data_IF_856210856232
#
_entry.id   IF_856210856232
#
_cell.length_a   1.000
_cell.length_b   1.000
_cell.length_c   1.000
_cell.angle_alpha   90.00
_cell.angle_beta   90.00
_cell.angle_gamma   90.00
#
_symmetry.space_group_name_H-M   'P 1'
#
loop_
_entity.id
_entity.type
_entity.pdbx_description
1 polymer ?
#
# COMPACT_ATOMS: atom_id res chain seq x y z
N UNK A 1 -38.24 -13.23 -11.06
CA UNK A 1 -37.14 -12.88 -10.92
C UNK A 1 -36.86 -13.29 -9.47
N UNK A 2 -35.91 -13.97 -8.62
CA UNK A 2 -35.90 -13.99 -7.61
C UNK A 2 -35.06 -12.24 -6.81
N UNK A 3 -35.55 -12.20 -5.65
CA UNK A 3 -35.41 -10.80 -5.14
C UNK A 3 -34.41 -10.95 -3.84
N UNK A 4 -33.38 -10.32 -3.10
CA UNK A 4 -32.52 -9.90 -2.11
C UNK A 4 -33.07 -8.81 -1.40
N UNK A 5 -33.18 -8.91 -0.29
CA UNK A 5 -33.52 -7.95 1.15
C UNK A 5 -31.97 -7.34 1.22
N UNK A 6 -31.85 -6.25 0.79
CA UNK A 6 -30.48 -5.36 1.27
C UNK A 6 -30.79 -4.59 2.54
N UNK A 7 -30.19 -4.41 3.12
CA UNK A 7 -30.48 -3.53 4.83
C UNK A 7 -29.77 -2.65 4.64
N UNK A 8 -29.73 -1.23 4.37
CA UNK A 8 -28.47 -0.30 4.79
C UNK A 8 -29.28 0.57 5.96
N UNK A 9 -28.60 1.46 6.32
CA UNK A 9 -28.59 1.93 7.81
C UNK A 9 -30.27 1.71 8.51
N UNK A 10 -30.55 0.73 8.77
CA UNK A 10 -31.41 0.08 9.11
C UNK A 10 -32.86 -0.27 8.61
N UNK A 11 -32.67 0.31 7.07
CA UNK A 11 -33.76 0.41 5.80
C UNK A 11 -33.84 -0.78 4.92
N UNK A 12 -35.01 -1.71 4.48
CA UNK A 12 -34.84 -2.65 3.99
C UNK A 12 -34.94 -1.92 2.68
N UNK A 13 -34.17 -2.59 1.43
CA UNK A 13 -34.37 -2.34 -0.25
C UNK A 13 -34.52 -3.72 -0.86
N UNK A 14 -35.53 -3.85 -1.66
CA UNK A 14 -35.71 -5.27 -2.54
C UNK A 14 -34.78 -4.85 -4.07
N UNK A 15 -33.54 -6.05 -4.11
CA UNK A 15 -33.14 -6.19 -5.62
C UNK A 15 -33.01 -7.17 -6.62
N UNK A 16 -32.73 -7.54 -7.22
CA UNK A 16 -32.62 -8.71 -7.89
C UNK A 16 -31.26 -9.72 -7.47
N UNK A 17 -31.27 -10.40 -7.10
CA UNK A 17 -30.65 -11.58 -6.69
C UNK A 17 -29.43 -11.62 -7.98
N UNK A 18 -28.21 -11.75 -7.14
CA UNK A 18 -26.85 -11.36 -8.26
C UNK A 18 -26.93 -10.24 -8.57
N UNK A 19 -27.06 -9.22 -8.42
CA UNK A 19 -27.08 -7.82 -8.07
C UNK A 19 -25.86 -7.20 -7.52
N UNK A 20 -24.85 -6.96 -8.15
CA UNK A 20 -23.51 -6.56 -7.60
C UNK A 20 -23.33 -5.38 -6.76
N UNK A 21 -22.75 -5.40 -5.64
CA UNK A 21 -22.47 -4.09 -4.48
C UNK A 21 -22.41 -2.93 -5.40
N UNK A 22 -21.74 -3.06 -6.42
CA UNK A 22 -21.27 -1.64 -7.47
C UNK A 22 -22.71 -1.14 -7.84
N UNK A 23 -23.51 -2.01 -8.68
CA UNK A 23 -25.02 -1.44 -8.86
C UNK A 23 -25.66 -0.88 -7.69
N UNK A 24 -25.94 -1.52 -6.67
CA UNK A 24 -26.28 -1.16 -5.18
C UNK A 24 -25.80 0.49 -4.59
N UNK A 25 -24.39 0.35 -4.60
CA UNK A 25 -23.46 1.83 -4.15
C UNK A 25 -24.16 2.67 -4.82
N UNK A 26 -24.61 2.84 -5.91
CA UNK A 26 -25.11 4.10 -7.03
C UNK A 26 -26.56 4.70 -6.52
N UNK A 27 -27.12 3.51 -6.25
CA UNK A 27 -28.60 4.24 -5.44
C UNK A 27 -28.77 5.07 -4.19
N UNK A 28 -27.26 4.80 -3.44
CA UNK A 28 -26.55 5.54 -2.17
C UNK A 28 -25.42 6.64 -1.97
N UNK A 29 -24.40 6.81 -3.70
CA UNK A 29 -23.92 7.46 -3.85
C UNK A 29 -24.05 8.53 -3.22
N UNK A 30 -25.29 9.55 -3.20
CA UNK A 30 -25.45 10.68 -2.54
C UNK A 30 -25.16 11.11 -1.27
N UNK A 31 -25.43 9.86 -0.24
CA UNK A 31 -25.11 9.65 0.99
C UNK A 31 -23.27 9.81 1.26
N UNK A 32 -22.49 10.33 0.46
CA UNK A 32 -21.18 10.17 0.50
C UNK A 32 -20.45 10.96 0.06
N UNK A 33 -19.42 11.57 0.39
CA UNK A 33 -19.13 12.95 0.03
C UNK A 33 -17.88 12.49 -1.30
N UNK A 34 -17.45 11.86 -1.18
CA UNK A 34 -17.17 11.19 -2.82
C UNK A 34 -16.91 9.53 -2.82
N UNK A 35 -16.57 8.86 -3.99
CA UNK A 35 -17.02 8.03 -4.70
C UNK A 35 -16.71 6.97 -3.71
N UNK A 36 -17.81 6.01 -3.68
CA UNK A 36 -17.40 4.66 -3.02
C UNK A 36 -17.16 3.82 -3.53
N UNK A 37 -16.19 3.04 -2.97
CA UNK A 37 -14.74 2.16 -3.02
C UNK A 37 -14.84 0.64 -2.90
N UNK A 38 -15.76 0.43 -1.35
CA UNK A 38 -15.37 -0.73 -0.95
C UNK A 38 -17.10 -1.10 0.00
N UNK A 39 -17.36 -2.07 0.10
CA UNK A 39 -18.40 -2.62 0.93
C UNK A 39 -18.38 -2.89 2.28
N UNK A 40 -19.38 -3.34 3.02
CA UNK A 40 -19.23 -4.33 4.44
C UNK A 40 -20.44 -4.92 3.97
N UNK A 41 -20.42 -6.37 4.33
CA UNK A 41 -21.84 -7.14 3.79
C UNK A 41 -22.01 -8.10 5.31
N UNK A 42 -23.03 -8.23 6.06
CA UNK A 42 -22.68 -8.90 7.46
C UNK A 42 -21.96 -8.73 7.87
N UNK A 43 -20.85 -7.59 8.32
CA UNK A 43 -19.47 -7.45 9.06
C UNK A 43 -18.36 -7.97 8.40
N UNK A 44 -18.35 -8.12 6.91
CA UNK A 44 -17.10 -8.47 6.03
C UNK A 44 -16.84 -7.62 4.58
N UNK A 45 -15.62 -6.93 4.88
CA UNK A 45 -15.11 -6.33 3.83
C UNK A 45 -15.41 -6.97 2.31
N UNK A 46 -15.98 -6.41 1.36
CA UNK A 46 -16.13 -7.04 0.01
C UNK A 46 -15.54 -5.66 -1.09
N UNK A 47 -15.11 -6.42 -1.91
CA UNK A 47 -14.69 -5.19 -2.91
C UNK A 47 -16.52 -5.25 -3.63
N UNK A 48 -16.46 -4.15 -4.44
CA UNK A 48 -18.23 -3.82 -5.14
C UNK A 48 -18.37 -4.54 -6.19
N UNK A 49 -17.42 -5.29 -6.91
CA UNK A 49 -17.73 -6.52 -7.64
C UNK A 49 -18.69 -7.98 -7.12
N UNK A 50 -18.15 -7.68 -5.74
CA UNK A 50 -18.87 -9.21 -5.02
C UNK A 50 -21.07 -8.76 -5.54
N UNK A 51 -20.92 -10.29 -5.55
CA UNK A 51 -22.29 -10.08 -6.25
C UNK A 51 -23.97 -10.85 -4.89
N UNK A 52 -24.94 -10.37 -4.58
CA UNK A 52 -25.58 -10.54 -3.26
C UNK A 52 -26.86 -11.44 -3.92
N UNK A 53 -26.16 -13.01 -3.31
CA UNK A 53 -27.08 -13.69 -3.49
C UNK A 53 -28.04 -14.07 -2.50
N UNK A 54 -27.89 -13.12 -1.24
CA UNK A 54 -29.46 -14.21 -0.18
C UNK A 54 -29.54 -12.67 0.80
N UNK A 55 -30.42 -12.38 1.75
CA UNK A 55 -30.94 -11.69 2.36
C UNK A 55 -29.30 -10.85 3.20
N UNK A 56 -29.16 -9.70 3.31
CA UNK A 56 -27.39 -9.09 3.65
C UNK A 56 -27.89 -7.73 4.70
N UNK A 57 -26.91 -7.25 5.33
CA UNK A 57 -26.88 -5.98 5.62
C UNK A 57 -25.51 -5.71 5.52
N UNK A 58 -25.78 -4.42 4.50
CA UNK A 58 -24.72 -3.53 3.90
C UNK A 58 -24.45 -2.19 4.34
N UNK A 59 -23.17 -1.80 4.65
CA UNK A 59 -22.49 -0.72 5.06
C UNK A 59 -21.39 -0.27 3.31
N UNK A 60 -20.88 0.79 3.20
CA UNK A 60 -20.19 1.25 2.06
C UNK A 60 -19.04 2.42 2.77
N UNK A 61 -18.40 2.18 2.07
CA UNK A 61 -17.34 3.48 2.48
C UNK A 61 -16.27 4.29 1.10
N UNK A 62 -15.81 5.14 1.28
CA UNK A 62 -15.34 6.13 0.37
C UNK A 62 -14.60 6.51 0.89
N UNK A 63 -13.29 7.30 0.27
CA UNK A 63 -12.48 7.60 0.76
C UNK A 63 -11.95 8.16 2.01
N UNK A 64 -13.41 8.50 2.72
CA UNK A 64 -13.30 9.92 3.58
C UNK A 64 -13.08 9.02 4.80
N UNK A 65 -13.00 6.94 5.16
CA UNK A 65 -13.44 6.34 6.06
C UNK A 65 -11.44 6.17 5.95
N UNK A 66 -11.55 5.30 7.24
CA UNK A 66 -9.89 4.52 7.50
C UNK A 66 -10.08 3.24 6.42
N UNK A 67 -11.07 2.30 6.02
CA UNK A 67 -10.96 1.38 5.26
C UNK A 67 -11.22 1.66 3.79
N UNK A 68 -12.17 2.59 3.15
CA UNK A 68 -12.12 3.41 1.74
C UNK A 68 -10.61 3.92 1.81
N UNK A 69 -9.67 4.85 2.77
CA UNK A 69 -8.54 5.28 2.52
C UNK A 69 -7.30 4.47 1.92
N UNK A 70 -7.51 3.07 2.96
CA UNK A 70 -6.55 2.14 2.73
C UNK A 70 -6.48 1.52 1.29
N UNK A 71 -7.99 1.33 0.74
CA UNK A 71 -8.29 1.11 -0.74
C UNK A 71 -7.75 1.35 -1.53
N UNK A 72 -8.22 2.80 -1.37
CA UNK A 72 -7.52 4.05 -2.49
C UNK A 72 -6.30 4.43 -2.25
N UNK A 73 -5.44 3.91 -1.34
CA UNK A 73 -3.69 4.23 -1.20
C UNK A 73 -3.45 2.81 -2.46
N UNK A 74 -4.04 1.43 -1.80
CA UNK A 74 -3.87 0.48 -2.51
C UNK A 74 -3.68 0.39 -4.27
N UNK A 75 -5.28 0.97 -4.75
CA UNK A 75 -5.43 1.01 -6.30
C UNK A 75 -4.30 2.09 -6.27
N UNK A 76 -3.91 3.43 -5.71
CA UNK A 76 -3.22 4.08 -6.25
C UNK A 76 -1.65 3.75 -6.81
N UNK A 77 -1.06 2.75 -5.80
CA UNK A 77 0.17 2.49 -6.01
C UNK A 77 0.04 1.31 -6.85
N UNK A 78 -0.99 0.24 -7.31
CA UNK A 78 -0.94 -0.41 -7.92
C UNK A 78 -1.14 0.54 -9.82
N UNK A 79 -1.57 1.37 -9.58
CA UNK A 79 -1.84 2.34 -10.95
C UNK A 79 -0.57 3.01 -11.36
N UNK A 80 0.46 3.18 -10.27
CA UNK A 80 1.72 4.10 -10.17
C UNK A 80 2.57 2.81 -10.25
N UNK A 81 2.67 1.80 -9.87
CA UNK A 81 3.48 0.52 -11.11
C UNK A 81 3.21 0.41 -12.00
N UNK A 82 2.11 0.25 -12.86
CA UNK A 82 2.00 0.52 -13.95
C UNK A 82 2.15 1.06 -14.88
N UNK A 83 2.25 2.68 -14.47
CA UNK A 83 3.16 3.90 -15.19
C UNK A 83 4.07 3.92 -14.87
N UNK A 84 4.70 3.55 -13.62
CA UNK A 84 6.47 3.48 -14.07
C UNK A 84 7.08 2.58 -14.97
N UNK A 85 6.51 1.54 -14.63
CA UNK A 85 6.64 0.33 -15.68
C UNK A 85 6.31 0.48 -16.94
N UNK A 86 5.46 1.24 -17.38
CA UNK A 86 5.40 2.27 -18.61
C UNK A 86 6.39 3.23 -19.36
N UNK A 87 6.30 4.31 -18.16
CA UNK A 87 7.17 5.60 -18.84
C UNK A 87 9.02 4.92 -18.81
N UNK A 88 8.79 4.37 -17.82
CA UNK A 88 10.20 4.26 -17.34
C UNK A 88 10.97 2.99 -17.32
N UNK A 89 10.08 2.08 -17.46
CA UNK A 89 10.36 0.26 -18.10
C UNK A 89 11.43 -0.25 -17.11
N UNK A 90 10.67 0.81 -15.27
CA UNK A 90 11.40 -0.02 -14.25
C UNK A 90 10.20 -0.27 -13.29
N UNK A 91 10.51 -1.58 -12.44
CA UNK A 91 9.32 -1.21 -10.61
C UNK A 91 9.93 -0.58 -10.14
N UNK A 92 9.38 -0.41 -8.93
CA UNK A 92 9.06 0.66 -7.77
C UNK A 92 9.27 -0.13 -6.63
N UNK A 93 9.53 0.33 -5.48
CA UNK A 93 9.72 -0.32 -4.30
C UNK A 93 9.10 0.96 -3.47
N UNK A 94 7.52 0.24 -2.53
CA UNK A 94 6.82 0.86 -1.50
C UNK A 94 7.81 0.82 -0.44
N UNK A 95 8.10 1.96 -0.09
CA UNK A 95 8.73 1.63 1.35
C UNK A 95 7.88 1.80 2.90
N UNK A 96 7.77 3.12 3.31
CA UNK A 96 7.07 3.51 4.53
C UNK A 96 6.29 4.96 4.14
N UNK A 97 5.44 4.58 4.75
CA UNK A 97 4.75 6.03 5.34
C UNK A 97 5.59 7.20 5.64
N UNK A 98 5.96 8.40 4.89
CA UNK A 98 6.61 9.35 5.45
C UNK A 98 5.60 10.64 4.67
N UNK A 99 5.89 11.96 6.51
CA UNK A 99 5.22 13.06 6.49
C UNK A 99 3.93 12.80 5.62
N UNK A 100 2.78 12.02 5.64
CA UNK A 100 1.03 11.70 5.14
C UNK A 100 1.70 11.61 3.75
N UNK A 101 2.49 10.80 3.57
CA UNK A 101 2.80 10.24 2.05
C UNK A 101 3.14 8.74 1.72
N UNK A 102 3.60 8.49 0.89
CA UNK A 102 4.27 7.28 0.83
C UNK A 102 5.16 7.28 -0.16
N UNK A 103 6.53 7.01 0.68
CA UNK A 103 8.11 6.97 -0.26
C UNK A 103 8.45 5.99 -1.11
N UNK A 104 8.92 6.18 -2.33
CA UNK A 104 9.23 5.22 -2.98
C UNK A 104 10.23 5.38 -3.29
N UNK A 105 10.79 3.94 -3.76
CA UNK A 105 12.47 4.20 -4.21
C UNK A 105 12.22 3.51 -6.03
N UNK A 106 12.67 3.85 -6.63
CA UNK A 106 13.55 3.30 -8.17
C UNK A 106 14.76 2.97 -7.90
N UNK A 107 14.28 1.50 -8.90
CA UNK A 107 15.90 0.68 -9.37
C UNK A 107 16.44 1.34 -10.33
N UNK A 108 15.79 2.57 -11.38
CA UNK A 108 16.67 3.42 -11.88
C UNK A 108 16.59 4.99 -11.84
N UNK A 109 17.89 5.70 -11.82
CA UNK A 109 18.16 6.88 -11.97
C UNK A 109 16.43 7.92 -12.28
N UNK A 110 16.14 8.62 -11.92
CA UNK A 110 14.58 9.36 -12.59
C UNK A 110 14.89 10.74 -12.25
N UNK A 111 14.28 11.74 -13.32
CA UNK A 111 14.51 13.36 -13.20
C UNK A 111 13.23 13.60 -13.11
N UNK A 112 13.16 15.17 -12.78
CA UNK A 112 11.68 15.68 -12.73
C UNK A 112 10.49 15.40 -13.75
N UNK A 113 11.42 15.49 -15.00
CA UNK A 113 10.65 15.04 -16.27
C UNK A 113 10.41 13.87 -16.05
N UNK A 114 10.80 12.73 -15.65
CA UNK A 114 10.47 11.69 -15.62
C UNK A 114 9.64 11.46 -14.97
N UNK A 115 9.26 12.15 -13.52
CA UNK A 115 8.13 11.81 -12.48
C UNK A 115 6.65 12.54 -13.39
N UNK A 116 6.63 13.13 -14.21
CA UNK A 116 5.97 14.24 -14.73
C UNK A 116 5.42 13.45 -15.46
N UNK A 117 6.17 12.49 -16.41
CA UNK A 117 5.47 11.36 -17.63
C UNK A 117 4.40 10.59 -16.59
N UNK A 118 5.27 9.96 -16.03
CA UNK A 118 4.85 8.94 -14.94
C UNK A 118 2.98 9.83 -14.03
N UNK A 119 3.72 11.03 -14.03
CA UNK A 119 2.25 11.79 -13.15
C UNK A 119 1.25 11.80 -14.30
N UNK A 120 1.38 11.91 -15.76
CA UNK A 120 0.45 12.16 -16.66
C UNK A 120 0.08 10.89 -17.01
N UNK A 121 1.27 9.59 -17.19
CA UNK A 121 0.21 8.18 -17.02
C UNK A 121 -0.56 7.74 -16.31
N UNK A 122 -0.35 7.65 -15.29
CA UNK A 122 -1.70 7.41 -13.84
C UNK A 122 -2.87 8.45 -14.16
N UNK A 123 -2.99 9.88 -14.41
CA UNK A 123 -3.59 10.34 -14.91
C UNK A 123 -4.19 9.57 -16.39
N UNK A 124 -3.87 9.15 -17.19
CA UNK A 124 -4.44 8.79 -18.29
C UNK A 124 -4.88 7.44 -18.08
N UNK A 125 -4.61 6.44 -17.55
CA UNK A 125 -4.75 5.53 -16.69
C UNK A 125 -6.46 5.60 -16.14
N UNK A 126 -6.20 6.13 -15.03
CA UNK A 126 -7.24 6.86 -13.99
C UNK A 126 -8.75 7.15 -15.18
N UNK A 127 -8.75 8.23 -16.01
CA UNK A 127 -9.82 8.52 -17.19
C UNK A 127 -9.75 7.82 -18.00
N UNK A 128 -9.43 6.31 -18.05
CA UNK A 128 -9.69 5.17 -19.15
C UNK A 128 -10.94 4.71 -18.30
N UNK A 129 -10.98 4.74 -16.68
CA UNK A 129 -11.56 3.85 -15.99
C UNK A 129 -11.67 2.23 -16.34
N UNK A 130 -10.08 1.87 -16.17
CA UNK A 130 -10.05 0.48 -16.35
C UNK A 130 -10.39 -0.55 -14.86
N UNK A 131 -10.37 -1.75 -15.70
CA UNK A 131 -11.05 -2.43 -14.35
C UNK A 131 -9.90 -3.37 -13.67
N UNK A 132 -10.03 -3.37 -12.22
CA UNK A 132 -9.16 -4.16 -11.68
C UNK A 132 -9.51 -5.02 -11.23
N UNK A 133 -9.11 -6.42 -11.82
CA UNK A 133 -9.73 -7.60 -11.22
C UNK A 133 -9.05 -8.49 -10.69
N UNK A 134 -9.90 -9.19 -9.61
CA UNK A 134 -8.77 -10.13 -8.57
C UNK A 134 -9.53 -11.30 -9.04
N UNK A 135 -8.25 -12.28 -9.37
CA UNK A 135 -8.29 -13.32 -9.60
C UNK A 135 -7.68 -14.35 -8.55
N UNK A 136 -8.56 -15.58 -7.98
CA UNK A 136 -7.95 -16.60 -6.87
C UNK A 136 -7.09 -18.00 -7.76
N UNK A 137 -6.02 -17.41 -7.90
CA UNK A 137 -4.55 -18.49 -8.99
C UNK A 137 -4.40 -19.28 -7.45
N UNK A 138 -3.92 -20.52 -8.49
CA UNK A 138 -2.91 -21.09 -7.74
C UNK A 138 -1.66 -20.92 -7.29
N UNK A 139 -0.67 -20.77 -6.22
CA UNK A 139 0.06 -20.46 -5.28
C UNK A 139 1.60 -20.55 -6.42
N UNK A 140 1.40 -21.53 -7.04
CA UNK A 140 2.64 -22.39 -7.99
C UNK A 140 2.31 -21.25 -9.41
N UNK A 141 0.99 -20.92 -9.91
CA UNK A 141 1.15 -20.31 -11.04
C UNK A 141 1.72 -18.94 -11.06
N UNK A 142 1.39 -18.47 -10.23
CA UNK A 142 1.60 -17.28 -8.96
C UNK A 142 3.27 -17.01 -9.08
N UNK A 143 3.95 -18.10 -8.55
CA UNK A 143 5.44 -18.50 -8.68
C UNK A 143 5.70 -18.36 -10.35
N UNK A 144 5.27 -18.70 -11.18
CA UNK A 144 5.69 -18.97 -12.35
C UNK A 144 5.23 -17.97 -13.11
N UNK A 145 4.42 -16.67 -12.82
CA UNK A 145 4.42 -15.46 -13.16
C UNK A 145 5.44 -14.81 -12.71
N UNK A 146 6.17 -14.75 -11.46
CA UNK A 146 5.90 -13.95 -10.76
C UNK A 146 8.35 -13.83 -10.94
N UNK A 147 8.58 -15.57 -11.52
CA UNK A 147 9.79 -15.66 -12.66
C UNK A 147 10.05 -15.22 -13.72
N UNK A 148 8.85 -15.35 -14.80
CA UNK A 148 8.68 -14.78 -15.53
C UNK A 148 8.67 -13.06 -16.06
N UNK A 149 8.81 -12.30 -15.19
CA UNK A 149 9.07 -11.05 -14.71
C UNK A 149 10.22 -10.55 -13.71
N UNK A 150 10.43 -11.50 -13.46
CA UNK A 150 11.80 -11.31 -12.23
C UNK A 150 12.25 -11.18 -11.25
N UNK A 151 10.51 -10.98 -11.04
CA UNK A 151 10.11 -10.60 -9.33
C UNK A 151 10.21 -11.77 -8.18
N UNK A 152 11.88 -11.60 -8.25
CA UNK A 152 12.24 -12.89 -7.34
C UNK A 152 11.85 -12.47 -5.49
N UNK A 153 11.82 -11.45 -5.55
CA UNK A 153 11.31 -10.96 -4.11
C UNK A 153 10.04 -12.06 -3.82
N UNK A 154 8.79 -11.28 -4.50
CA UNK A 154 7.70 -12.21 -4.49
C UNK A 154 7.67 -13.59 -4.55
N UNK A 155 8.75 -14.08 -5.35
CA UNK A 155 8.68 -15.85 -5.52
C UNK A 155 8.92 -16.44 -4.31
N UNK A 156 10.21 -15.56 -3.55
CA UNK A 156 10.21 -16.06 -2.23
C UNK A 156 9.51 -16.07 -1.30
N UNK A 157 8.56 -14.99 -1.20
CA UNK A 157 7.48 -14.90 -0.59
C UNK A 157 6.69 -16.04 -0.68
N UNK A 158 6.01 -16.32 -1.90
CA UNK A 158 5.10 -17.70 -2.13
C UNK A 158 5.93 -18.58 -1.46
N UNK A 159 6.79 -19.15 -1.94
CA UNK A 159 7.73 -20.26 -1.34
C UNK A 159 7.09 -20.52 -0.14
N UNK A 160 7.28 -19.72 0.82
CA UNK A 160 6.94 -19.89 2.20
C UNK A 160 5.60 -19.72 2.98
N UNK A 161 4.30 -19.32 1.57
CA UNK A 161 3.06 -19.52 1.81
C UNK A 161 2.55 -21.09 2.33
N UNK A 162 1.81 -20.69 3.18
CA UNK A 162 1.17 -22.27 3.24
C UNK A 162 -0.57 -21.89 2.88
N UNK A 163 -0.11 -21.03 2.19
CA UNK A 163 -1.82 -21.41 1.40
C UNK A 163 -1.82 -21.82 -0.28
N UNK A 164 -2.58 -22.42 -0.68
CA UNK A 164 -2.41 -23.30 -1.49
C UNK A 164 -2.71 -22.25 -2.96
N UNK A 165 -4.13 -21.25 -2.60
CA UNK A 165 -4.46 -20.49 -3.77
C UNK A 165 -4.15 -18.92 -3.11
N UNK A 166 -3.82 -17.85 -3.98
CA UNK A 166 -3.34 -16.56 -4.04
C UNK A 166 -4.37 -15.54 -4.71
N UNK A 167 -4.79 -14.47 -3.95
CA UNK A 167 -5.48 -13.81 -4.89
C UNK A 167 -4.09 -12.46 -5.53
N UNK A 168 -4.32 -13.07 -7.12
CA UNK A 168 -3.53 -11.67 -7.38
C UNK A 168 -5.18 -10.77 -8.27
N UNK A 169 -4.27 -9.52 -8.17
CA UNK A 169 -4.85 -8.78 -9.19
C UNK A 169 -4.39 -8.14 -9.95
N UNK A 170 -5.30 -7.70 -11.55
CA UNK A 170 -4.53 -7.43 -12.67
C UNK A 170 -5.33 -6.29 -13.19
N UNK A 171 -4.39 -5.59 -13.35
CA UNK A 171 -4.09 -4.33 -13.88
C UNK A 171 -4.27 -4.15 -15.75
N UNK A 172 -4.21 -4.30 -16.42
CA UNK A 172 -3.92 -4.16 -17.65
C UNK A 172 -3.40 -5.87 -18.05
N UNK A 173 -1.75 -5.62 -18.19
CA UNK A 173 -0.94 -6.64 -18.53
C UNK A 173 -0.39 -6.85 -17.46
N UNK A 174 -0.50 -5.91 -16.11
CA UNK A 174 0.52 -6.82 -14.87
C UNK A 174 -0.16 -7.17 -13.83
N UNK A 175 0.37 -8.01 -13.09
CA UNK A 175 -0.42 -8.87 -12.05
C UNK A 175 0.07 -8.89 -10.82
N UNK A 176 -0.33 -8.31 -9.59
CA UNK A 176 -0.02 -7.93 -8.34
C UNK A 176 -0.62 -9.05 -7.17
N UNK A 177 -0.18 -8.59 -5.93
CA UNK A 177 -1.11 -9.11 -4.73
C UNK A 177 -0.91 -8.25 -3.71
N UNK A 178 -1.99 -7.89 -3.27
CA UNK A 178 -2.01 -7.25 -1.97
C UNK A 178 -2.63 -7.69 -0.77
N UNK A 179 -2.63 -7.30 0.24
CA UNK A 179 -2.69 -7.60 2.04
C UNK A 179 -3.89 -6.48 2.30
N UNK A 180 -4.22 -5.69 1.25
CA UNK A 180 -5.31 -4.51 0.74
C UNK A 180 -6.40 -4.89 0.06
N UNK A 181 -8.15 -4.41 0.15
CA UNK A 181 -9.02 -4.82 -1.05
C UNK A 181 -8.47 -3.89 -1.86
N UNK A 182 -9.05 -3.52 -3.08
CA UNK A 182 -8.41 -3.01 -4.02
C UNK A 182 -10.12 -1.86 -4.75
N UNK A 183 -10.07 -1.10 -5.46
CA UNK A 183 -11.45 -0.95 -5.72
C UNK A 183 -11.86 -1.36 -7.07
N UNK A 184 -12.81 -1.52 -7.58
CA UNK A 184 -12.60 -2.34 -8.73
C UNK A 184 -12.11 -1.34 -10.17
N UNK A 185 -12.43 -0.37 -10.20
CA UNK A 185 -11.79 0.00 -11.04
C UNK A 185 -10.92 0.90 -11.25
N UNK A 186 -10.32 1.72 -11.76
CA UNK A 186 -9.29 2.86 -11.79
C UNK A 186 -10.04 4.23 -11.47
N UNK A 187 -10.97 4.44 -12.00
CA UNK A 187 -11.77 6.13 -12.41
C UNK A 187 -12.11 6.66 -11.06
N UNK A 188 -12.33 5.47 -9.64
CA UNK A 188 -12.10 6.51 -8.71
C UNK A 188 -11.00 7.02 -8.13
N UNK A 189 -9.98 7.05 -8.36
CA UNK A 189 -8.62 7.31 -8.21
C UNK A 189 -8.14 8.47 -8.33
N UNK A 190 -9.19 9.36 -8.83
CA UNK A 190 -8.80 10.87 -9.29
C UNK A 190 -7.78 11.70 -8.72
N UNK A 191 -7.56 11.78 -7.23
CA UNK A 191 -6.75 12.92 -6.45
C UNK A 191 -5.46 12.15 -6.17
N UNK A 192 -4.27 12.84 -6.88
CA UNK A 192 -2.91 12.35 -6.11
C UNK A 192 -1.85 13.01 -6.53
N UNK A 193 -0.51 13.09 -6.12
CA UNK A 193 0.19 14.08 -6.40
C UNK A 193 1.71 13.42 -6.20
N UNK A 194 2.48 13.25 -6.81
CA UNK A 194 4.47 12.85 -7.20
C UNK A 194 5.01 14.04 -6.24
N UNK A 195 5.82 13.53 -5.90
CA UNK A 195 6.69 14.77 -5.04
C UNK A 195 8.07 14.29 -5.85
N UNK A 196 9.09 14.53 -6.37
CA UNK A 196 10.23 14.47 -6.36
C UNK A 196 11.52 14.34 -5.06
N UNK A 197 11.84 13.68 -4.60
CA UNK A 197 12.93 13.98 -3.26
C UNK A 197 14.17 13.67 -3.91
N UNK A 198 14.74 12.70 -4.86
CA UNK A 198 16.25 12.71 -4.83
C UNK A 198 15.62 11.46 -6.66
N UNK A 199 17.18 11.39 -7.20
CA UNK A 199 17.40 10.71 -8.01
C UNK A 199 16.81 9.08 -8.37
N UNK A 200 16.63 8.39 -7.23
CA UNK A 200 16.08 7.16 -6.78
C UNK A 200 14.68 7.20 -5.72
N UNK A 201 14.14 8.46 -5.79
CA UNK A 201 13.02 8.36 -4.76
C UNK A 201 12.00 9.44 -5.05
N UNK A 202 10.59 9.20 -4.56
CA UNK A 202 9.87 9.98 -4.51
C UNK A 202 8.72 10.01 -3.69
N UNK A 203 7.65 10.83 -3.50
CA UNK A 203 6.84 10.72 -2.34
C UNK A 203 5.27 10.69 -3.28
N UNK A 204 4.91 9.43 -3.07
CA UNK A 204 3.43 9.76 -3.37
C UNK A 204 2.43 10.50 -2.51
N UNK A 205 1.74 11.12 -2.46
CA UNK A 205 0.59 11.57 -1.79
C UNK A 205 -1.12 11.47 -2.79
N UNK A 206 -1.94 11.68 -1.79
CA UNK A 206 -3.24 11.43 -2.32
C UNK A 206 -4.23 12.70 -0.57
N UNK A 207 -5.15 12.21 -0.98
CA UNK A 207 -6.26 12.76 0.16
C UNK A 207 -6.29 11.50 1.33
N UNK A 208 -6.14 12.15 2.73
CA UNK A 208 -6.07 11.78 3.70
C UNK A 208 -7.23 11.90 4.33
N UNK A 209 -7.89 11.05 5.55
CA UNK A 209 -8.81 11.54 6.24
C UNK A 209 -8.26 12.13 7.93
N UNK A 210 -7.06 12.57 8.04
CA UNK A 210 -6.57 12.78 9.24
C UNK A 210 -6.57 15.12 8.33
N UNK A 211 -6.53 15.06 7.40
CA UNK A 211 -6.47 16.85 6.36
C UNK A 211 -7.94 16.97 5.76
N UNK A 212 -8.73 16.59 6.17
CA UNK A 212 -10.14 16.84 5.96
C UNK A 212 -10.39 16.07 3.79
N UNK A 213 -9.60 15.40 3.61
CA UNK A 213 -9.84 14.76 2.42
C UNK A 213 -9.09 15.32 1.31
N UNK A 214 -7.89 16.22 2.02
CA UNK A 214 -7.25 17.01 1.05
C UNK A 214 -5.77 16.08 0.78
N UNK A 215 -4.87 16.27 -0.20
CA UNK A 215 -4.00 16.26 -0.62
C UNK A 215 -3.47 17.06 0.57
N UNK A 216 -2.34 16.23 1.36
CA UNK A 216 -1.60 17.07 2.40
C UNK A 216 -0.29 17.93 1.75
N UNK A 217 0.24 18.92 2.27
CA UNK A 217 1.41 19.59 1.65
C UNK A 217 2.54 19.04 2.25
N UNK A 218 3.41 18.37 0.99
CA UNK A 218 4.07 18.18 1.53
C UNK A 218 5.56 18.74 2.59
N UNK A 219 6.17 18.49 3.93
CA UNK A 219 6.89 18.71 4.52
C UNK A 219 8.25 17.95 4.20
N UNK A 220 9.12 18.41 4.16
CA UNK A 220 10.57 16.91 4.25
C UNK A 220 11.33 17.45 5.81
N UNK A 221 10.86 16.28 6.29
CA UNK A 221 11.70 15.90 7.62
C UNK A 221 13.06 15.33 7.71
N UNK A 222 13.72 16.33 7.85
CA UNK A 222 15.45 15.82 7.55
C UNK A 222 15.57 14.92 8.27
N UNK A 223 15.77 15.38 9.59
CA UNK A 223 16.04 14.42 10.35
C UNK A 223 15.66 12.26 10.17
N UNK A 224 13.96 12.81 10.68
CA UNK A 224 13.17 11.53 10.24
C UNK A 224 13.89 10.80 8.98
N UNK A 225 13.83 11.44 7.62
CA UNK A 225 14.52 10.88 6.92
C UNK A 225 15.70 9.99 6.59
N UNK A 226 16.52 10.74 7.48
CA UNK A 226 18.05 10.35 7.83
C UNK A 226 17.91 9.44 8.57
N UNK A 227 17.13 8.44 9.62
CA UNK A 227 16.75 7.80 10.37
C UNK A 227 16.46 6.57 9.44
N UNK A 228 15.84 7.11 8.51
CA UNK A 228 15.01 5.74 8.02
C UNK A 228 15.75 5.11 6.75
N UNK A 229 16.89 5.65 6.09
CA UNK A 229 17.84 5.84 5.17
C UNK A 229 18.96 5.14 5.85
N UNK A 230 19.38 5.72 7.13
CA UNK A 230 20.31 4.83 7.97
C UNK A 230 19.70 3.24 8.22
N UNK A 231 17.90 2.81 8.43
CA UNK A 231 17.87 1.41 8.68
C UNK A 231 17.79 0.75 7.05
N UNK A 232 17.68 1.71 6.21
CA UNK A 232 17.76 0.93 4.96
C UNK A 232 18.76 0.16 4.64
N UNK A 233 20.24 1.39 4.61
CA UNK A 233 21.35 1.03 4.47
C UNK A 233 21.74 -0.34 5.41
N UNK A 234 21.13 -0.16 6.69
CA UNK A 234 21.75 -1.22 7.50
C UNK A 234 21.31 -2.74 7.66
N UNK A 235 19.60 -2.69 6.56
CA UNK A 235 19.27 -3.87 6.01
C UNK A 235 20.00 -4.63 5.08
N UNK A 236 19.83 -3.21 4.12
CA UNK A 236 20.86 -3.90 2.85
C UNK A 236 22.03 -4.43 3.24
N UNK A 237 22.99 -3.99 4.20
CA UNK A 237 24.12 -4.27 4.34
C UNK A 237 24.23 -6.15 5.13
N UNK A 238 23.14 -6.06 5.58
CA UNK A 238 22.64 -7.35 6.42
C UNK A 238 22.34 -8.73 5.32
N UNK A 239 21.82 -7.85 4.04
CA UNK A 239 21.09 -8.41 3.66
C UNK A 239 19.44 -9.06 4.06
N UNK A 240 18.65 -8.46 4.11
CA UNK A 240 17.38 -8.54 4.88
C UNK A 240 16.44 -7.65 4.78
N UNK A 241 16.94 -6.54 3.31
CA UNK A 241 15.81 -5.99 2.84
C UNK A 241 14.46 -6.04 2.87
N UNK A 242 14.36 -7.42 2.34
CA UNK A 242 12.70 -7.50 2.95
C UNK A 242 12.12 -8.92 3.45
N UNK A 243 10.90 -9.04 3.67
CA UNK A 243 10.47 -10.56 3.62
C UNK A 243 10.95 -11.76 3.36
N UNK A 244 11.70 -11.88 2.18
CA UNK A 244 12.11 -12.92 1.81
C UNK A 244 13.46 -13.20 1.76
N UNK A 245 14.11 -12.34 2.09
CA UNK A 245 15.49 -12.43 2.17
C UNK A 245 15.78 -12.57 3.75
N UNK A 246 14.66 -12.12 4.74
CA UNK A 246 14.43 -12.44 5.69
C UNK A 246 14.15 -13.83 6.24
N UNK A 247 13.37 -14.62 5.40
CA UNK A 247 12.72 -15.67 5.22
C UNK A 247 13.84 -16.86 5.01
N UNK A 248 14.59 -16.15 4.33
CA UNK A 248 16.07 -16.98 3.17
C UNK A 248 17.04 -17.15 4.60
N UNK A 249 17.00 -16.00 5.51
CA UNK A 249 18.17 -16.03 6.43
C UNK A 249 17.44 -17.37 7.46
N UNK A 250 16.38 -17.01 7.87
CA UNK A 250 15.61 -17.81 9.02
C UNK A 250 15.52 -19.18 8.38
N UNK A 251 15.17 -19.74 7.33
CA UNK A 251 15.31 -21.14 6.80
C UNK A 251 16.86 -21.59 6.96
N UNK A 252 17.70 -20.73 7.12
CA UNK A 252 19.25 -21.11 7.26
C UNK A 252 19.49 -21.60 7.96
N UNK A 253 18.67 -20.79 9.01
CA UNK A 253 19.31 -21.10 10.82
C UNK A 253 20.32 -20.05 10.98
N UNK A 254 20.57 -19.16 10.49
CA UNK A 254 21.13 -18.18 10.39
C UNK A 254 20.29 -16.59 10.92
N UNK A 255 19.86 -17.10 12.24
CA UNK A 255 19.23 -15.84 12.93
C UNK A 255 19.60 -15.07 14.20
N UNK A 256 20.76 -16.18 14.50
CA UNK A 256 21.42 -15.30 15.49
C UNK A 256 21.83 -14.34 15.80
N UNK A 257 23.08 -14.47 14.87
CA UNK A 257 23.77 -13.48 13.86
C UNK A 257 23.51 -12.26 13.45
N UNK A 258 22.16 -12.31 13.30
CA UNK A 258 21.21 -11.26 12.78
C UNK A 258 20.61 -10.30 14.08
N UNK A 259 20.25 -11.36 15.29
CA UNK A 259 19.70 -10.68 16.29
C UNK A 259 21.11 -9.59 16.92
N UNK A 260 22.15 -10.69 16.97
CA UNK A 260 23.19 -10.30 17.45
C UNK A 260 24.23 -8.66 17.10
N UNK A 261 23.77 -8.61 15.82
CA UNK A 261 24.04 -7.35 14.62
C UNK A 261 23.36 -6.26 14.80
N UNK A 262 22.21 -6.52 15.21
CA UNK A 262 21.02 -5.88 15.22
C UNK A 262 21.27 -4.97 17.11
N UNK A 263 21.31 -5.86 17.83
CA UNK A 263 21.78 -5.34 19.41
C UNK A 263 22.70 -4.36 19.09
N UNK A 264 23.64 -4.87 19.22
CA UNK A 264 25.13 -4.19 19.01
C UNK A 264 24.85 -3.25 18.23
N UNK A 265 24.42 -2.97 17.47
CA UNK A 265 23.83 -1.52 16.54
C UNK A 265 23.14 -0.37 17.22
N UNK A 266 21.94 -1.37 17.49
CA UNK A 266 21.20 -0.57 18.99
C UNK A 266 21.83 -0.13 20.10
N UNK A 267 22.83 -0.50 20.35
CA UNK A 267 23.72 -0.65 21.87
C UNK A 267 24.77 0.71 21.26
N UNK A 268 25.33 0.07 20.19
CA UNK A 268 26.48 1.30 19.88
C UNK A 268 25.93 3.12 19.55
N UNK A 269 24.13 3.00 18.91
CA UNK A 269 23.64 4.01 19.23
C UNK A 269 23.32 4.66 20.55
N UNK A 270 22.82 3.67 21.48
CA UNK A 270 22.65 4.08 22.77
C UNK A 270 23.92 5.08 23.51
N UNK A 271 25.11 4.41 23.34
CA UNK A 271 26.38 5.14 23.57
C UNK A 271 26.46 5.86 23.14
N UNK A 272 26.29 6.42 21.42
CA UNK A 272 26.90 7.56 20.99
C UNK A 272 25.43 8.65 21.41
N UNK A 273 24.62 8.42 22.21
CA UNK A 273 23.62 9.57 22.51
C UNK A 273 24.09 9.86 24.13
N UNK A 274 24.32 8.81 24.81
CA UNK A 274 25.28 9.12 25.74
C UNK A 274 26.52 9.64 25.60
N UNK A 275 27.49 9.61 25.18
CA UNK A 275 28.44 10.51 24.79
C UNK A 275 28.37 11.66 24.70
N UNK A 276 27.30 12.06 24.09
CA UNK A 276 26.67 13.27 23.21
C UNK A 276 26.22 13.67 24.55
N UNK A 277 25.33 13.50 25.00
CA UNK A 277 24.40 13.53 26.61
C UNK A 277 26.22 14.75 27.50
N UNK A 278 26.89 13.17 27.49
CA UNK A 278 28.05 13.53 28.71
C UNK A 278 28.91 14.52 28.28
N UNK A 279 29.14 14.68 27.50
CA UNK A 279 30.14 15.70 26.32
C UNK A 279 29.24 16.92 26.03
N UNK A 280 28.40 17.23 26.30
CA UNK A 280 28.07 18.70 25.86
C UNK A 280 26.89 19.04 27.39
N UNK A 281 28.08 20.24 28.31
CA UNK A 281 28.01 20.79 29.58
C UNK A 281 26.51 21.61 29.30
N UNK A 282 26.00 22.37 27.91
CA UNK A 282 25.09 23.19 28.26
C UNK A 282 23.33 22.06 28.02
N UNK A 283 23.28 20.87 27.88
CA UNK A 283 22.21 20.14 28.19
C UNK A 283 21.96 20.28 29.64
N UNK A 284 20.84 21.26 29.56
CA UNK A 284 19.85 20.99 30.99
C UNK A 284 18.96 20.31 31.24
N UNK A 285 17.84 19.63 30.03
CA UNK A 285 17.19 19.01 29.69
C UNK A 285 16.86 18.24 28.58
N UNK A 286 16.71 16.64 28.86
CA UNK A 286 16.84 15.57 27.74
C UNK A 286 15.16 15.40 28.33
N UNK A 287 14.16 14.96 26.86
CA UNK A 287 13.07 14.61 26.87
C UNK A 287 13.47 12.93 26.04
N UNK A 288 12.39 12.36 26.39
CA UNK A 288 12.77 10.90 25.56
C UNK A 288 11.02 11.03 25.32
N UNK A 289 11.07 10.42 24.41
CA UNK A 289 9.61 10.13 23.72
C UNK A 289 9.52 8.97 22.81
N UNK A 290 8.36 7.47 22.99
CA UNK A 290 8.36 6.84 22.20
C UNK A 290 6.70 6.61 21.96
N UNK A 291 6.71 5.23 21.28
CA UNK A 291 5.19 4.72 21.06
C UNK A 291 4.56 4.73 22.30
N UNK A 292 3.60 4.83 22.38
CA UNK A 292 2.59 4.57 24.08
C UNK A 292 2.56 3.03 24.36
N UNK A 293 2.60 2.30 23.15
CA UNK A 293 2.10 1.11 23.30
C UNK A 293 3.20 -0.25 23.64
N UNK A 294 4.10 0.36 23.67
CA UNK A 294 5.05 -0.74 24.13
C UNK A 294 5.91 -0.89 25.76
#
# INVERSE_FOLDING_TARGET
MEKVKVTYLGKSYMYPKDITLEDISKDFQENYSETIIMAEVNGRPYELNYKVTDDVTVDFFDLTSPTGNRVYESGLIFVLEKACLNMLNSEIEVKYSIDKGIYIKTYKKITKEDLDKVSREMKEIVKRDLPIQKNLVNRLEAIEYYKSTKSYDKVNVLKYSVNTNVNLYRLMDIYNYFFSYLPVSTGALKEFKLTYIDQNSFVLRYPNIYYLNKIPVYKHHDKLFNEFKKYDEWSEKLGIENVSSLNSRVTKGNVDDIVLLSENIQNNSLFKIAETIYNNKKLKLILLAGPSSS
#
